data_IF_072788866540
#
_entry.id   IF_072788866540
#
_cell.length_a   1.000
_cell.length_b   1.000
_cell.length_c   1.000
_cell.angle_alpha   90.00
_cell.angle_beta   90.00
_cell.angle_gamma   90.00
#
_symmetry.space_group_name_H-M   'P 1'
#
loop_
_entity.id
_entity.type
_entity.pdbx_description
1 polymer ?
#
# COMPACT_ATOMS: atom_id res chain seq x y z
N UNK A 1 0.97 -14.88 31.68
CA UNK A 1 -0.07 -15.44 32.54
C UNK A 1 -0.22 -15.13 33.95
N UNK A 2 0.93 -15.95 34.68
CA UNK A 2 1.08 -16.21 36.13
C UNK A 2 0.95 -14.69 36.38
N UNK A 3 1.92 -13.69 35.63
CA UNK A 3 2.12 -12.42 36.09
C UNK A 3 1.37 -11.02 35.98
N UNK A 4 0.20 -11.62 34.87
CA UNK A 4 -1.14 -10.81 34.88
C UNK A 4 -2.15 -11.14 36.14
N UNK A 5 -2.03 -12.04 36.23
CA UNK A 5 -2.88 -12.38 37.93
C UNK A 5 -2.48 -12.10 39.50
N UNK A 6 -0.94 -11.41 39.34
CA UNK A 6 -0.65 -11.50 40.26
C UNK A 6 -0.70 -9.74 39.87
N UNK A 7 -0.57 -8.89 39.03
CA UNK A 7 -0.29 -7.29 38.55
C UNK A 7 -1.76 -6.99 38.15
N UNK A 8 -2.67 -7.15 38.91
CA UNK A 8 -4.23 -6.52 38.49
C UNK A 8 -4.61 -6.93 36.68
N UNK A 9 -4.57 -7.83 36.48
CA UNK A 9 -4.81 -9.01 35.06
C UNK A 9 -4.70 -8.32 33.72
N UNK A 10 -5.35 -9.25 33.00
CA UNK A 10 -4.60 -9.66 31.56
C UNK A 10 -4.95 -8.02 30.52
N UNK A 11 -4.22 -7.29 30.61
CA UNK A 11 -4.05 -5.74 30.39
C UNK A 11 -3.13 -5.09 29.63
N UNK A 12 -3.20 -4.07 29.10
CA UNK A 12 -2.00 -3.92 28.36
C UNK A 12 -1.05 -2.62 29.67
N UNK A 13 -1.30 -1.88 30.41
CA UNK A 13 -0.89 -1.61 31.75
C UNK A 13 0.56 -2.32 32.47
N UNK A 14 -0.39 -3.72 32.40
CA UNK A 14 0.13 -4.73 33.13
C UNK A 14 1.06 -5.35 32.61
N UNK A 15 1.02 -5.46 31.13
CA UNK A 15 1.91 -6.69 29.69
C UNK A 15 2.91 -5.50 29.16
N UNK A 16 2.67 -3.87 29.71
CA UNK A 16 3.53 -2.96 29.21
C UNK A 16 5.21 -3.34 30.57
N UNK A 17 4.18 -3.23 32.31
CA UNK A 17 4.99 -3.42 33.03
C UNK A 17 5.79 -4.48 33.34
N UNK A 18 5.33 -5.80 32.52
CA UNK A 18 5.86 -6.38 32.50
C UNK A 18 7.21 -6.64 31.54
N UNK A 19 6.66 -6.22 30.33
CA UNK A 19 7.96 -5.68 29.38
C UNK A 19 9.02 -4.82 29.38
N UNK A 20 8.90 -3.95 30.38
CA UNK A 20 9.57 -2.80 30.45
C UNK A 20 10.48 -3.23 31.91
N UNK A 21 10.54 -4.62 32.29
CA UNK A 21 11.20 -4.90 33.23
C UNK A 21 12.46 -4.95 32.88
N UNK A 22 13.55 -4.74 33.82
CA UNK A 22 15.19 -4.71 33.75
C UNK A 22 15.50 -6.36 33.25
N UNK A 23 14.85 -7.11 33.88
CA UNK A 23 15.50 -8.78 34.03
C UNK A 23 15.03 -9.60 32.60
N UNK A 24 14.02 -8.57 31.72
CA UNK A 24 13.55 -9.49 30.87
C UNK A 24 14.37 -10.17 29.81
N UNK A 25 14.11 -11.31 29.42
CA UNK A 25 14.85 -11.88 28.14
C UNK A 25 14.22 -11.15 26.76
N UNK A 26 14.90 -11.43 26.05
CA UNK A 26 14.83 -11.10 24.28
C UNK A 26 14.02 -10.89 23.44
N UNK A 27 14.08 -12.61 23.73
CA UNK A 27 12.97 -13.62 23.05
C UNK A 27 11.52 -13.58 23.72
N UNK A 28 11.62 -13.41 24.78
CA UNK A 28 10.21 -13.19 26.09
C UNK A 28 9.66 -11.53 25.53
N UNK A 29 10.47 -11.01 25.72
CA UNK A 29 9.92 -9.47 25.50
C UNK A 29 9.46 -9.30 23.81
N UNK A 30 10.20 -9.69 23.24
CA UNK A 30 9.99 -9.95 21.47
C UNK A 30 8.27 -10.77 21.36
N UNK A 31 8.31 -11.81 21.94
CA UNK A 31 7.24 -12.63 21.79
C UNK A 31 6.00 -11.87 22.24
N UNK A 32 6.00 -11.31 23.55
CA UNK A 32 5.13 -10.41 24.37
C UNK A 32 4.53 -9.21 23.44
N UNK A 33 5.39 -8.44 22.94
CA UNK A 33 5.07 -7.69 21.84
C UNK A 33 4.67 -7.95 21.14
N UNK A 34 4.94 -8.82 20.32
CA UNK A 34 4.46 -9.28 18.96
C UNK A 34 2.61 -9.82 19.31
N UNK A 35 2.58 -10.65 20.50
CA UNK A 35 1.49 -11.00 20.80
C UNK A 35 0.55 -9.48 21.16
N UNK A 36 1.22 -8.59 21.57
CA UNK A 36 0.39 -6.95 22.26
C UNK A 36 0.02 -6.49 20.92
N UNK A 37 0.93 -6.47 19.95
CA UNK A 37 0.30 -5.73 18.63
C UNK A 37 -0.45 -6.76 18.35
N UNK A 38 -0.84 -7.73 18.32
CA UNK A 38 -1.57 -8.39 17.80
C UNK A 38 -3.38 -8.25 18.25
N UNK A 39 -3.10 -8.69 19.79
CA UNK A 39 -4.20 -7.89 20.50
C UNK A 39 -4.62 -6.45 20.54
N UNK A 40 -3.36 -5.34 19.88
CA UNK A 40 -4.25 -3.92 19.62
C UNK A 40 -4.73 -4.05 18.27
N UNK A 41 -4.37 -4.76 17.48
CA UNK A 41 -4.93 -4.46 16.05
C UNK A 41 -5.86 -5.03 16.00
N UNK A 42 -6.50 -6.59 16.49
CA UNK A 42 -7.87 -7.00 16.67
C UNK A 42 -8.37 -6.50 17.62
N UNK A 43 -8.19 -5.77 18.38
CA UNK A 43 -8.94 -4.74 19.25
C UNK A 43 -9.31 -5.71 20.61
N UNK A 44 -8.16 -6.50 21.32
CA UNK A 44 -9.08 -7.58 21.96
C UNK A 44 -9.65 -6.71 23.26
N UNK A 45 -10.64 -7.08 24.04
CA UNK A 45 -11.13 -6.19 25.06
C UNK A 45 -9.89 -5.78 26.08
N UNK A 46 -10.00 -4.88 26.09
CA UNK A 46 -8.91 -3.73 27.22
C UNK A 46 -7.56 -3.39 26.12
N UNK A 47 -7.38 -3.66 25.16
CA UNK A 47 -6.66 -3.52 24.10
C UNK A 47 -7.43 -2.70 22.69
N UNK A 48 -6.55 -1.20 22.34
CA UNK A 48 -7.18 -0.74 21.66
C UNK A 48 -5.68 -0.30 20.22
N UNK A 49 -6.31 0.05 19.09
CA UNK A 49 -5.64 0.97 18.36
C UNK A 49 -4.49 1.47 18.58
N UNK A 50 -4.84 2.71 19.70
CA UNK A 50 -3.68 3.61 19.85
C UNK A 50 -2.71 2.74 21.07
N UNK A 51 -2.86 2.26 21.72
CA UNK A 51 -2.14 1.35 22.71
C UNK A 51 -0.99 0.87 21.29
N UNK A 52 -1.36 0.09 20.46
CA UNK A 52 -0.23 -0.38 19.09
C UNK A 52 0.37 0.55 19.30
N UNK A 53 0.24 1.94 19.06
CA UNK A 53 1.33 3.16 18.34
C UNK A 53 1.96 3.09 19.83
N UNK A 54 1.35 2.91 21.22
CA UNK A 54 2.60 3.50 22.08
C UNK A 54 3.45 2.20 22.15
N UNK A 55 3.33 0.97 21.91
CA UNK A 55 4.22 -0.19 21.80
C UNK A 55 5.68 0.35 21.06
N UNK A 56 5.34 1.44 20.22
CA UNK A 56 6.83 1.64 19.71
C UNK A 56 7.44 2.62 20.62
N UNK A 57 7.63 2.94 21.34
CA UNK A 57 8.59 3.80 22.72
C UNK A 57 8.27 2.87 24.10
N UNK A 58 8.10 2.03 24.50
CA UNK A 58 8.81 0.86 25.06
C UNK A 58 10.10 0.55 25.08
N UNK A 59 10.70 0.91 25.48
CA UNK A 59 11.93 1.03 25.96
C UNK A 59 12.56 -0.85 25.20
N UNK A 60 13.24 -0.83 24.39
CA UNK A 60 13.94 -2.31 23.72
C UNK A 60 14.63 -3.07 24.63
N UNK A 61 15.27 -3.79 25.46
CA UNK A 61 16.40 -3.85 25.78
C UNK A 61 17.35 -4.06 24.83
N UNK A 62 18.52 -3.81 25.54
CA UNK A 62 20.02 -3.59 24.55
C UNK A 62 19.71 -4.78 23.86
N UNK A 63 19.56 -5.21 22.41
CA UNK A 63 20.26 -5.88 21.52
C UNK A 63 21.15 -5.02 20.38
N UNK A 64 21.62 -6.20 19.78
CA UNK A 64 22.58 -5.62 18.74
C UNK A 64 21.30 -5.62 17.36
N UNK A 65 20.19 -5.90 17.65
CA UNK A 65 19.25 -6.16 16.61
C UNK A 65 17.66 -5.42 16.82
N UNK A 66 17.20 -4.45 16.54
CA UNK A 66 16.95 -3.53 15.64
C UNK A 66 15.93 -4.41 14.67
N UNK A 67 15.53 -5.44 15.36
CA UNK A 67 14.61 -6.79 14.30
C UNK A 67 13.81 -6.28 13.56
N UNK A 68 12.81 -5.34 14.23
CA UNK A 68 11.08 -4.66 13.94
C UNK A 68 11.33 -4.06 12.92
N UNK A 69 12.57 -3.23 12.58
CA UNK A 69 12.24 -2.17 11.60
C UNK A 69 13.67 -2.62 10.13
N UNK A 70 14.08 -3.72 10.72
CA UNK A 70 14.80 -4.88 10.00
C UNK A 70 13.99 -5.85 9.56
N UNK A 71 12.44 -6.00 9.65
CA UNK A 71 11.73 -7.24 9.42
C UNK A 71 10.60 -6.52 8.42
N UNK A 72 11.52 -7.10 7.09
CA UNK A 72 10.79 -7.17 5.82
C UNK A 72 9.29 -7.25 5.67
N UNK A 73 8.68 -8.13 6.29
CA UNK A 73 7.29 -8.42 6.31
C UNK A 73 6.06 -7.51 6.77
N UNK A 74 6.51 -5.69 6.63
CA UNK A 74 6.01 -4.80 7.22
C UNK A 74 6.02 -4.13 5.41
N UNK A 75 6.43 -4.69 4.93
CA UNK A 75 6.94 -3.75 3.43
C UNK A 75 5.13 -4.35 2.52
N UNK A 76 4.67 -3.48 2.15
CA UNK A 76 3.41 -3.70 1.27
C UNK A 76 4.15 -4.39 -0.31
N UNK A 77 3.51 -5.72 -0.43
CA UNK A 77 3.82 -6.11 -1.83
C UNK A 77 3.61 -5.31 -3.03
N UNK A 78 4.75 -5.05 -3.85
CA UNK A 78 4.61 -4.61 -5.22
C UNK A 78 3.35 -4.31 -6.05
N UNK A 79 2.78 -5.68 -5.96
CA UNK A 79 1.04 -5.07 -5.92
C UNK A 79 -0.02 -4.59 -5.08
N UNK A 80 0.26 -5.27 -3.94
CA UNK A 80 -0.53 -3.79 -3.04
C UNK A 80 -0.11 -2.58 -3.28
N UNK A 81 0.59 -2.37 -3.27
CA UNK A 81 1.39 -0.71 -3.74
C UNK A 81 0.54 -0.29 -4.96
N UNK A 82 0.76 -1.03 -6.32
CA UNK A 82 0.19 -0.50 -7.52
C UNK A 82 -1.12 -0.59 -7.43
N UNK A 83 -2.02 -1.45 -6.54
CA UNK A 83 -3.40 -1.38 -6.46
C UNK A 83 -3.78 -0.23 -5.66
N UNK A 84 -2.87 0.57 -4.92
CA UNK A 84 -3.29 1.44 -4.10
C UNK A 84 -3.33 2.83 -5.16
N UNK A 85 -2.03 2.51 -6.15
CA UNK A 85 -2.22 3.89 -6.47
C UNK A 85 -2.56 3.93 -7.84
N UNK A 86 -3.25 3.04 -8.13
CA UNK A 86 -4.27 2.80 -9.55
C UNK A 86 -5.23 3.00 -9.00
N UNK A 87 -5.94 2.64 -7.88
CA UNK A 87 -7.15 2.83 -7.38
C UNK A 87 -7.22 4.43 -7.20
N UNK A 88 -6.44 5.02 -6.31
CA UNK A 88 -6.31 6.24 -6.11
C UNK A 88 -6.44 7.24 -7.36
N UNK A 89 -5.48 6.86 -8.20
CA UNK A 89 -5.79 8.14 -9.70
C UNK A 89 -6.79 7.74 -10.20
N UNK A 90 -7.39 6.25 -10.13
CA UNK A 90 -8.88 6.74 -11.42
C UNK A 90 -10.09 6.47 -10.55
N UNK A 91 -9.76 6.75 -9.31
CA UNK A 91 -10.99 7.50 -8.34
C UNK A 91 -10.85 8.78 -8.66
N UNK A 92 -10.01 9.52 -8.83
CA UNK A 92 -9.57 10.96 -8.98
C UNK A 92 -9.65 11.48 -10.70
N UNK A 93 -9.40 10.30 -11.52
CA UNK A 93 -9.84 10.84 -12.63
C UNK A 93 -11.51 10.45 -13.11
N UNK A 94 -12.06 9.76 -12.48
CA UNK A 94 -13.58 9.35 -12.68
C UNK A 94 -14.56 10.81 -12.02
N UNK A 95 -13.18 11.02 -10.77
CA UNK A 95 -14.54 12.51 -10.28
C UNK A 95 -14.31 14.05 -11.66
N UNK A 96 -12.84 13.84 -12.00
CA UNK A 96 -12.64 15.07 -12.92
C UNK A 96 -13.36 14.82 -13.70
N UNK A 97 -13.92 13.48 -14.49
CA UNK A 97 -14.81 13.31 -15.74
C UNK A 97 -16.46 13.02 -15.09
N UNK A 98 -16.73 13.98 -13.62
CA UNK A 98 -17.88 14.24 -13.53
C UNK A 98 -18.76 12.74 -12.77
N UNK A 99 -17.92 11.61 -12.33
CA UNK A 99 -18.51 10.60 -11.89
C UNK A 99 -18.80 11.14 -10.31
N UNK A 100 -19.48 10.86 -9.50
CA UNK A 100 -20.21 11.22 -8.20
C UNK A 100 -19.90 9.50 -7.48
N UNK A 101 -18.97 9.81 -6.38
CA UNK A 101 -18.40 8.73 -4.99
C UNK A 101 -19.49 9.04 -3.93
N UNK A 102 -19.58 8.24 -3.06
CA UNK A 102 -20.11 8.83 -1.96
C UNK A 102 -19.78 9.68 -0.59
N UNK A 103 -19.71 10.29 0.00
CA UNK A 103 -19.38 11.01 0.80
C UNK A 103 -17.89 10.03 1.86
N UNK A 104 -18.68 9.11 2.03
CA UNK A 104 -17.17 7.96 2.86
C UNK A 104 -16.36 7.58 1.62
N UNK A 105 -16.63 7.10 0.80
CA UNK A 105 -15.61 6.65 -0.24
C UNK A 105 -14.58 7.60 -0.67
N UNK A 106 -14.62 8.72 -1.09
CA UNK A 106 -13.80 9.72 -1.39
C UNK A 106 -13.05 9.89 0.08
N UNK A 107 -13.85 10.23 1.01
CA UNK A 107 -12.64 10.69 2.45
C UNK A 107 -11.95 9.59 2.73
N UNK A 108 -12.36 8.51 2.82
CA UNK A 108 -11.73 7.21 2.63
C UNK A 108 -10.05 6.93 1.90
N UNK A 109 -10.53 7.44 0.61
CA UNK A 109 -9.60 7.54 -0.80
C UNK A 109 -8.99 7.98 -0.19
N UNK A 110 -9.41 9.57 0.49
CA UNK A 110 -8.05 10.67 0.66
C UNK A 110 -7.33 10.47 1.73
N UNK A 111 -8.01 9.64 3.04
CA UNK A 111 -7.29 8.94 4.18
C UNK A 111 -5.78 7.97 3.77
N UNK A 112 -6.49 7.08 2.84
CA UNK A 112 -5.38 6.24 2.35
C UNK A 112 -4.60 6.58 1.29
N UNK A 113 -4.48 7.97 0.99
CA UNK A 113 -3.80 8.59 0.29
C UNK A 113 -2.83 9.29 1.04
N UNK A 114 -2.91 10.12 1.88
CA UNK A 114 -2.35 11.06 2.82
C UNK A 114 -1.66 10.12 3.71
N UNK A 115 -1.78 9.15 4.14
CA UNK A 115 -1.12 7.61 4.88
C UNK A 115 -0.07 7.22 4.57
N UNK A 116 -0.22 6.78 2.58
CA UNK A 116 0.51 5.91 1.88
C UNK A 116 1.88 6.86 1.44
N UNK A 117 1.56 8.20 1.34
CA UNK A 117 2.87 8.82 1.13
C UNK A 117 3.22 9.44 1.87
N UNK A 118 2.62 9.78 3.04
CA UNK A 118 3.55 10.29 3.97
C UNK A 118 3.97 9.58 5.33
N UNK A 119 3.36 8.34 5.46
CA UNK A 119 3.72 7.91 6.62
C UNK A 119 3.32 8.18 7.70
N UNK A 120 1.80 9.38 7.39
CA UNK A 120 1.40 9.84 8.81
C UNK A 120 0.90 8.89 9.55
N UNK A 121 1.20 9.15 11.61
CA UNK A 121 0.42 8.49 12.09
C UNK A 121 -1.21 9.34 12.25
N UNK A 122 -2.16 8.29 12.62
CA UNK A 122 -2.95 8.91 12.63
C UNK A 122 -3.32 9.73 13.61
N UNK A 123 -2.91 10.08 14.68
CA UNK A 123 -3.17 11.00 15.50
C UNK A 123 -2.79 12.67 14.94
N UNK A 124 -1.70 12.86 13.29
CA UNK A 124 -0.62 13.48 12.58
C UNK A 124 -2.20 13.90 11.76
N UNK A 125 -2.99 12.67 11.11
CA UNK A 125 -4.11 13.00 10.40
C UNK A 125 -5.03 13.85 10.80
N UNK A 126 -5.27 13.12 12.45
CA UNK A 126 -6.27 14.05 13.32
C UNK A 126 -6.22 15.45 13.52
N UNK A 127 -5.18 16.01 13.23
CA UNK A 127 -4.89 17.77 13.98
C UNK A 127 -4.84 18.06 12.41
N UNK A 128 -4.88 17.62 11.10
CA UNK A 128 -4.83 18.44 10.34
C UNK A 128 -6.01 19.17 10.14
N UNK A 129 -6.25 20.71 9.18
CA UNK A 129 -6.83 21.39 9.04
C UNK A 129 -6.93 21.61 7.70
N UNK A 130 -7.79 22.52 7.23
CA UNK A 130 -7.96 22.03 5.68
C UNK A 130 -6.89 23.13 4.75
N UNK A 131 -6.75 24.55 5.71
CA UNK A 131 -5.72 25.13 5.16
C UNK A 131 -4.24 24.63 5.54
N UNK A 132 -3.83 23.00 5.56
CA UNK A 132 -3.03 22.79 6.04
C UNK A 132 -2.23 21.88 4.52
N UNK A 133 -3.29 21.51 3.29
CA UNK A 133 -3.28 20.97 2.28
C UNK A 133 -3.24 22.72 1.16
N UNK A 134 -1.77 22.43 0.50
CA UNK A 134 -1.89 23.33 -0.27
C UNK A 134 -1.74 23.38 -1.85
N UNK A 135 -2.51 24.22 -2.50
CA UNK A 135 -2.06 24.42 -3.81
C UNK A 135 -0.55 25.62 -4.22
N UNK A 136 0.63 24.34 -4.20
CA UNK A 136 2.13 25.02 -4.39
C UNK A 136 1.85 25.67 -5.88
N UNK A 137 1.74 25.58 -6.96
CA UNK A 137 1.48 25.88 -8.20
C UNK A 137 0.34 25.08 -9.14
N UNK A 138 -0.24 25.86 -9.97
CA UNK A 138 -0.81 25.55 -11.25
C UNK A 138 -0.12 25.91 -12.50
N UNK A 139 0.06 24.96 -13.27
CA UNK A 139 0.66 24.82 -14.72
C UNK A 139 -0.77 25.68 -15.80
N UNK A 140 -0.93 26.83 -16.15
CA UNK A 140 -1.93 26.88 -16.92
C UNK A 140 -1.87 25.95 -18.74
N UNK A 141 -0.83 26.11 -18.83
CA UNK A 141 -1.13 25.00 -19.79
C UNK A 141 -0.86 23.85 -20.27
N UNK A 142 -0.30 23.04 -19.29
CA UNK A 142 -0.66 21.71 -18.96
C UNK A 142 -1.46 21.31 -18.16
N UNK A 143 -2.36 22.05 -17.35
CA UNK A 143 -3.31 21.73 -16.49
C UNK A 143 -2.75 21.25 -15.10
N UNK A 144 -1.29 20.61 -14.71
CA UNK A 144 -0.98 20.27 -14.00
C UNK A 144 -0.90 21.28 -12.71
N UNK A 145 -1.48 20.49 -11.64
CA UNK A 145 -1.33 21.45 -9.99
C UNK A 145 -0.24 20.65 -9.48
N UNK A 146 0.55 21.06 -8.76
CA UNK A 146 1.32 20.80 -7.45
C UNK A 146 0.23 20.87 -6.28
N UNK A 147 0.65 19.94 -5.78
CA UNK A 147 -0.37 20.01 -3.91
C UNK A 147 1.24 19.91 -2.92
N UNK A 148 0.99 20.04 -1.75
CA UNK A 148 1.97 20.00 -0.25
C UNK A 148 0.68 19.96 0.74
N UNK A 149 1.37 19.28 1.96
CA UNK A 149 0.54 18.94 3.07
C UNK A 149 1.73 19.34 3.99
N UNK A 150 1.09 20.32 5.25
CA UNK A 150 1.63 20.71 6.50
C UNK A 150 1.79 19.98 7.51
N UNK A 151 2.19 18.63 7.73
CA UNK A 151 1.82 17.87 8.35
C UNK A 151 2.27 18.00 9.92
N UNK A 152 1.64 18.00 10.58
CA UNK A 152 1.99 18.18 12.54
C UNK A 152 2.82 17.25 12.88
N UNK A 153 3.94 17.53 13.67
CA UNK A 153 4.36 16.47 14.50
C UNK A 153 3.65 16.40 15.71
N UNK A 154 3.54 14.69 15.98
CA UNK A 154 3.28 14.14 17.08
C UNK A 154 4.18 13.35 17.60
N UNK A 155 3.81 13.71 19.27
CA UNK A 155 4.27 12.84 20.08
C UNK A 155 6.39 13.22 20.43
N UNK A 156 6.46 14.51 20.72
CA UNK A 156 7.33 15.75 20.53
C UNK A 156 7.98 15.58 21.96
N UNK A 157 9.36 15.40 22.31
CA UNK A 157 9.93 15.46 23.80
C UNK A 157 9.50 16.58 24.10
N UNK A 158 9.32 17.55 23.21
CA UNK A 158 8.70 19.19 23.76
C UNK A 158 7.69 19.51 22.42
N UNK A 159 6.57 20.31 23.02
CA UNK A 159 5.70 20.52 22.73
C UNK A 159 6.04 21.78 21.57
N UNK A 160 5.62 21.65 19.73
CA UNK A 160 6.22 22.22 18.69
C UNK A 160 4.89 22.92 17.71
N UNK A 161 5.01 24.15 17.48
CA UNK A 161 4.32 23.90 16.85
C UNK A 161 4.52 24.69 14.91
N UNK A 162 5.60 23.98 14.86
CA UNK A 162 6.67 23.57 13.88
C UNK A 162 5.27 22.38 12.71
N UNK A 163 5.51 22.48 11.67
CA UNK A 163 4.46 21.80 10.22
C UNK A 163 5.85 20.67 9.52
N UNK A 164 5.70 19.75 9.16
CA UNK A 164 6.82 19.16 8.11
C UNK A 164 5.78 19.46 6.73
N UNK A 165 6.97 19.89 6.06
CA UNK A 165 6.17 20.27 4.77
C UNK A 165 6.41 18.94 3.56
N UNK A 166 5.75 18.46 2.98
CA UNK A 166 5.46 17.28 2.06
C UNK A 166 4.62 17.65 0.92
N UNK A 167 5.38 17.20 -0.40
CA UNK A 167 4.97 17.18 -1.76
C UNK A 167 3.91 15.98 -1.12
N UNK A 168 2.66 16.68 -2.03
CA UNK A 168 1.69 15.19 -2.58
C UNK A 168 1.26 14.61 -3.76
N UNK A 169 1.31 13.29 -4.56
CA UNK A 169 0.84 13.34 -5.56
C UNK A 169 -0.28 14.33 -6.22
N UNK A 170 -0.52 14.83 -7.62
CA UNK A 170 -1.70 15.50 -7.85
C UNK A 170 -3.17 14.58 -7.76
N UNK A 171 -3.12 13.27 -7.81
CA UNK A 171 -4.72 12.71 -7.48
C UNK A 171 -5.25 12.90 -6.15
N UNK A 172 -4.32 12.69 -5.09
CA UNK A 172 -4.19 12.76 -3.66
C UNK A 172 -4.80 14.02 -3.65
N UNK A 173 -4.42 15.31 -3.90
CA UNK A 173 -4.71 16.44 -3.77
C UNK A 173 -6.25 16.52 -4.09
N UNK A 174 -6.32 16.35 -5.78
CA UNK A 174 -6.97 16.51 -6.34
C UNK A 174 -8.52 15.65 -5.50
N UNK A 175 -8.35 14.50 -4.53
CA UNK A 175 -8.88 14.06 -3.81
C UNK A 175 -9.20 14.51 -2.55
N UNK A 176 -8.45 15.21 -2.64
CA UNK A 176 -8.48 15.68 -0.95
C UNK A 176 -9.75 17.12 -1.58
N UNK A 177 -9.09 18.17 -2.39
CA UNK A 177 -9.84 19.76 -2.33
C UNK A 177 -11.28 19.02 -2.95
N UNK A 178 -11.74 17.79 -3.54
CA UNK A 178 -13.23 16.97 -4.30
C UNK A 178 -13.76 17.24 -2.71
N UNK A 179 -13.38 16.22 -2.01
CA UNK A 179 -13.67 16.55 -0.78
C UNK A 179 -14.45 17.57 0.53
N UNK A 180 -13.32 18.04 0.25
CA UNK A 180 -13.53 19.61 0.81
C UNK A 180 -14.34 20.35 0.49
N UNK A 181 -14.14 20.75 -0.67
CA UNK A 181 -15.42 21.08 -1.62
C UNK A 181 -16.74 20.81 -1.26
N UNK A 182 -17.17 19.48 -1.13
CA UNK A 182 -17.91 18.97 -1.70
C UNK A 182 -18.72 18.77 0.23
N UNK A 183 -17.89 18.52 1.12
CA UNK A 183 -18.10 19.12 2.47
C UNK A 183 -18.50 20.55 2.88
N UNK A 184 -18.11 21.32 1.95
CA UNK A 184 -18.37 22.88 2.42
C UNK A 184 -17.46 23.46 3.27
N UNK A 185 -15.87 22.61 3.48
CA UNK A 185 -15.33 22.78 4.81
C UNK A 185 -14.41 24.07 4.48
N UNK A 186 -14.78 24.83 5.35
CA UNK A 186 -13.70 26.08 5.63
C UNK A 186 -12.21 26.13 5.66
N UNK A 187 -11.42 27.00 5.72
CA UNK A 187 -9.83 26.39 5.69
C UNK A 187 -9.38 26.02 7.72
N UNK A 188 -9.99 26.41 8.34
CA UNK A 188 -10.07 26.74 9.71
C UNK A 188 -10.16 25.26 9.89
N UNK A 189 -11.55 24.48 9.59
CA UNK A 189 -12.16 23.41 9.90
C UNK A 189 -11.08 22.21 9.83
N UNK A 190 -11.51 21.11 10.93
CA UNK A 190 -10.63 19.74 10.57
C UNK A 190 -10.97 19.34 8.96
N UNK A 191 -10.00 19.08 8.77
CA UNK A 191 -9.49 18.38 7.43
C UNK A 191 -10.41 16.48 7.80
N UNK A 192 -10.23 15.87 8.68
CA UNK A 192 -11.01 15.09 8.69
C UNK A 192 -11.94 14.94 10.19
N UNK A 193 -13.18 14.52 10.04
CA UNK A 193 -13.97 14.37 11.22
C UNK A 193 -13.71 12.87 11.84
N UNK A 194 -12.43 12.54 12.63
CA UNK A 194 -12.28 11.05 13.46
C UNK A 194 -13.52 10.99 14.33
N UNK A 195 -13.76 10.54 14.40
CA UNK A 195 -14.88 10.36 15.95
C UNK A 195 -14.04 9.82 17.27
N UNK A 196 -14.55 8.91 17.96
CA UNK A 196 -13.99 8.68 19.38
C UNK A 196 -12.56 8.15 19.49
N UNK A 197 -12.01 7.44 18.13
CA UNK A 197 -10.58 6.88 18.45
C UNK A 197 -10.23 6.97 16.46
N UNK A 198 -9.00 7.96 16.58
CA UNK A 198 -8.24 8.25 15.30
C UNK A 198 -7.69 7.06 14.44
N UNK A 199 -6.53 6.13 15.10
CA UNK A 199 -6.02 4.98 14.67
C UNK A 199 -6.98 4.35 14.26
N UNK A 200 -8.35 3.91 15.13
CA UNK A 200 -9.42 2.50 14.61
C UNK A 200 -10.11 2.91 13.16
N UNK A 201 -10.38 4.86 13.12
CA UNK A 201 -10.94 5.20 12.12
C UNK A 201 -10.43 5.11 10.70
N UNK A 202 -9.33 5.35 10.98
CA UNK A 202 -7.84 5.72 9.86
C UNK A 202 -7.77 4.38 9.61
N UNK A 203 -7.72 3.23 10.39
CA UNK A 203 -7.66 2.03 9.54
C UNK A 203 -8.49 1.35 9.28
N UNK A 204 -9.82 1.44 9.70
CA UNK A 204 -11.04 1.45 8.73
C UNK A 204 -11.40 1.81 7.16
N UNK A 205 -11.10 3.17 7.18
CA UNK A 205 -11.09 4.16 6.37
C UNK A 205 -9.98 3.36 5.02
N UNK A 206 -8.72 3.08 5.60
CA UNK A 206 -7.59 2.70 4.77
C UNK A 206 -8.26 1.03 3.91
N UNK A 207 -8.71 0.31 4.96
CA UNK A 207 -9.01 -0.95 3.97
C UNK A 207 -10.18 -1.01 3.78
N UNK A 208 -11.51 -0.29 4.02
CA UNK A 208 -12.31 -0.15 3.00
C UNK A 208 -12.15 0.79 1.38
N UNK A 209 -11.35 1.82 1.69
CA UNK A 209 -10.79 2.48 0.60
C UNK A 209 -10.24 1.25 -1.02
N UNK A 210 -9.45 0.16 0.45
CA UNK A 210 -8.88 -0.30 -0.44
C UNK A 210 -10.04 -1.73 -1.37
N UNK A 211 -10.89 -2.35 -0.66
CA UNK A 211 -11.59 -3.01 -0.59
C UNK A 211 -12.35 -2.46 -2.17
N UNK A 212 -12.77 -0.95 -2.04
CA UNK A 212 -13.27 -0.76 -3.05
C UNK A 212 -12.39 -0.30 -4.13
N UNK A 213 -11.19 -0.11 -4.26
CA UNK A 213 -10.50 -0.01 -5.42
C UNK A 213 -10.18 -1.75 -5.99
N UNK A 214 -10.97 -2.62 -5.31
CA UNK A 214 -10.70 -4.30 -5.78
C UNK A 214 -11.99 -4.12 -6.89
N UNK A 215 -12.05 -5.01 -7.72
CA UNK A 215 -12.69 -5.81 -8.60
C UNK A 215 -13.64 -6.11 -8.06
N UNK A 216 -15.29 -5.75 -8.41
CA UNK A 216 -16.31 -6.28 -7.81
C UNK A 216 -16.66 -7.58 -7.21
N UNK A 217 -15.80 -8.13 -8.45
CA UNK A 217 -15.64 -10.25 -7.92
C UNK A 217 -15.03 -10.52 -6.62
N UNK A 218 -13.98 -9.81 -6.30
CA UNK A 218 -13.32 -9.58 -5.13
C UNK A 218 -14.38 -8.91 -3.84
N UNK A 219 -14.87 -7.81 -4.36
CA UNK A 219 -15.60 -7.19 -3.25
C UNK A 219 -16.68 -8.09 -2.67
N UNK A 220 -17.35 -9.04 -3.80
CA UNK A 220 -18.46 -9.78 -3.37
C UNK A 220 -17.94 -11.24 -2.85
N UNK A 221 -17.13 -11.77 -3.30
CA UNK A 221 -16.21 -12.47 -2.46
C UNK A 221 -15.51 -12.23 -0.90
N UNK A 222 -15.34 -11.24 -0.44
CA UNK A 222 -14.90 -10.79 0.86
C UNK A 222 -16.70 -10.88 1.51
N UNK A 223 -17.58 -10.34 1.03
CA UNK A 223 -18.73 -9.68 1.23
C UNK A 223 -19.87 -11.33 1.77
N UNK A 224 -19.30 -12.41 1.50
CA UNK A 224 -20.08 -13.59 1.75
C UNK A 224 -19.08 -14.34 2.25
N UNK A 225 -17.92 -13.64 3.01
CA UNK A 225 -16.56 -14.33 3.55
C UNK A 225 -15.88 -15.59 2.70
N UNK A 226 -15.86 -15.74 1.31
CA UNK A 226 -15.04 -16.64 0.89
C UNK A 226 -13.96 -15.86 0.33
N UNK A 227 -13.61 -14.69 0.25
CA UNK A 227 -12.24 -14.33 0.32
C UNK A 227 -12.04 -13.22 1.85
N UNK A 228 -10.47 -12.71 2.45
CA UNK A 228 -10.37 -12.48 3.22
C UNK A 228 -10.36 -10.55 3.20
N UNK A 229 -10.68 -10.06 3.61
CA UNK A 229 -10.55 -8.85 4.29
C UNK A 229 -9.01 -8.33 3.89
N UNK A 230 -8.36 -6.96 3.04
CA UNK A 230 -7.45 -6.26 3.38
C UNK A 230 -6.78 -6.07 4.41
N UNK A 231 -5.94 -6.33 5.20
CA UNK A 231 -5.20 -5.77 6.34
C UNK A 231 -4.41 -4.76 6.10
N UNK A 232 -4.60 -3.61 6.40
CA UNK A 232 -3.16 -2.78 5.93
C UNK A 232 -4.05 -1.82 6.83
N UNK A 233 -2.33 -1.47 8.14
CA UNK A 233 -2.81 -0.52 8.55
C UNK A 233 -2.00 0.55 8.51
N UNK A 234 -2.47 1.40 9.36
CA UNK A 234 -1.59 3.33 9.11
C UNK A 234 -0.08 2.90 9.74
N UNK A 235 0.43 1.68 10.86
CA UNK A 235 1.57 1.90 10.78
C UNK A 235 2.62 0.92 10.17
N UNK A 236 2.03 -0.13 9.09
CA UNK A 236 2.65 -0.97 7.62
C UNK A 236 2.49 0.40 6.59
N UNK A 237 1.47 1.09 6.58
CA UNK A 237 2.28 2.21 5.41
C UNK A 237 2.84 3.29 5.90
N UNK A 238 3.28 3.59 7.15
CA UNK A 238 4.69 4.29 7.82
C UNK A 238 5.88 3.43 7.65
N UNK A 239 5.97 2.16 7.70
CA UNK A 239 6.99 1.73 7.59
C UNK A 239 6.82 1.45 6.24
N UNK A 240 6.27 1.10 5.56
CA UNK A 240 6.57 0.86 3.47
C UNK A 240 7.21 2.63 3.32
N UNK A 241 6.56 3.64 3.75
CA UNK A 241 7.46 4.93 3.21
C UNK A 241 8.72 4.89 3.90
N UNK A 242 8.85 4.69 5.01
CA UNK A 242 10.37 4.52 5.14
C UNK A 242 11.38 3.58 4.86
N UNK A 243 10.83 2.24 4.38
CA UNK A 243 12.02 1.06 3.85
C UNK A 243 11.97 1.72 1.95
N UNK A 244 10.82 2.58 1.40
CA UNK A 244 10.73 2.73 0.21
C UNK A 244 11.87 4.01 0.30
N UNK A 245 11.71 5.12 0.71
CA UNK A 245 12.79 5.85 0.97
C UNK A 245 14.43 5.54 1.41
N UNK A 246 14.73 4.22 2.22
CA UNK A 246 15.52 3.67 2.21
C UNK A 246 16.12 3.39 1.08
N UNK A 247 15.25 2.28 0.51
CA UNK A 247 15.49 1.62 -0.83
C UNK A 247 15.83 2.52 -1.77
N UNK A 248 15.12 3.89 -2.04
CA UNK A 248 16.03 4.98 -3.07
C UNK A 248 16.91 5.47 -2.64
N UNK A 249 17.42 5.36 -1.65
CA UNK A 249 18.86 5.36 -0.77
C UNK A 249 19.07 6.85 -0.46
N UNK A 250 18.03 7.69 0.34
CA UNK A 250 17.89 8.71 0.89
C UNK A 250 18.45 8.41 2.54
N UNK A 251 19.44 9.43 2.46
CA UNK A 251 19.83 9.66 3.91
C UNK A 251 19.55 9.12 5.54
N UNK A 252 19.65 8.79 6.42
CA UNK A 252 18.63 9.13 7.85
C UNK A 252 18.06 10.20 8.25
N UNK A 253 18.84 11.27 7.98
CA UNK A 253 18.92 12.65 8.18
C UNK A 253 16.95 12.61 7.23
N UNK A 254 16.93 12.49 6.31
CA UNK A 254 16.26 12.53 5.09
C UNK A 254 14.87 11.50 5.24
N UNK A 255 15.09 10.74 5.77
CA UNK A 255 13.62 9.50 6.51
C UNK A 255 13.16 10.22 7.42
N UNK A 256 14.45 10.41 8.36
CA UNK A 256 14.12 11.08 9.86
C UNK A 256 13.35 11.83 9.60
N UNK A 257 13.83 13.12 8.80
CA UNK A 257 12.43 14.39 8.47
C UNK A 257 11.26 13.66 8.02
N UNK A 258 11.14 13.26 6.72
CA UNK A 258 9.59 12.67 5.94
C UNK A 258 8.95 12.04 7.15
N UNK A 259 9.46 11.12 8.23
CA UNK A 259 8.58 10.58 9.14
C UNK A 259 8.02 11.27 10.17
N UNK A 260 8.98 12.82 10.18
CA UNK A 260 9.01 13.48 11.67
C UNK A 260 9.56 12.62 12.95
N UNK A 261 10.54 12.25 12.54
CA UNK A 261 11.76 11.35 13.92
C UNK A 261 12.66 12.45 14.45
N UNK A 262 12.38 12.38 15.65
CA UNK A 262 13.59 13.58 16.06
C UNK A 262 15.08 12.65 16.29
N UNK A 263 14.86 11.00 16.04
CA UNK A 263 16.27 10.39 16.34
C UNK A 263 16.47 9.84 14.95
N UNK A 264 17.60 9.76 14.51
CA UNK A 264 18.25 9.23 13.53
C UNK A 264 18.20 7.75 13.84
N UNK A 265 17.80 6.73 14.56
CA UNK A 265 17.91 5.56 15.23
C UNK A 265 16.99 4.60 14.34
N UNK A 266 15.73 5.01 14.31
CA UNK A 266 15.05 4.29 13.18
C UNK A 266 14.88 3.96 12.24
N UNK A 267 15.51 5.57 11.52
CA UNK A 267 15.91 5.50 9.41
C UNK A 267 17.23 4.69 9.61
N UNK A 268 17.96 4.79 10.79
CA UNK A 268 19.21 3.67 10.01
C UNK A 268 19.25 2.58 10.18
N UNK A 269 18.04 1.53 10.83
CA UNK A 269 17.43 0.50 10.97
C UNK A 269 17.08 0.00 9.07
N UNK A 270 15.76 1.42 8.51
CA UNK A 270 15.45 0.86 7.14
C UNK A 270 16.32 1.11 6.41
N UNK A 271 17.55 1.53 6.87
CA UNK A 271 18.82 1.47 5.26
C UNK A 271 19.18 0.10 5.53
N UNK A 272 19.49 -0.31 6.99
CA UNK A 272 20.44 -1.30 7.18
C UNK A 272 19.49 -2.90 7.00
N UNK A 273 18.13 -2.21 6.68
CA UNK A 273 17.43 -3.92 6.12
C UNK A 273 17.45 -3.43 4.38
N UNK A 274 17.97 -2.72 3.78
CA UNK A 274 18.03 -2.79 2.48
C UNK A 274 18.87 -3.61 1.28
N UNK A 275 19.76 -4.05 1.85
CA UNK A 275 20.37 -4.94 1.10
C UNK A 275 19.80 -6.53 1.49
N UNK A 276 18.97 -6.91 2.60
CA UNK A 276 17.79 -8.22 2.81
C UNK A 276 16.74 -7.57 1.99
N UNK A 277 16.14 -6.36 2.18
CA UNK A 277 14.98 -6.33 1.04
C UNK A 277 15.19 -6.28 -0.77
N UNK A 278 16.54 -5.88 -1.02
CA UNK A 278 16.85 -6.63 -2.51
C UNK A 278 16.89 -7.48 -2.69
N UNK A 279 17.19 -8.59 -1.63
CA UNK A 279 17.57 -10.23 -1.67
C UNK A 279 15.91 -10.88 -1.54
N UNK A 280 14.93 -10.38 -1.02
CA UNK A 280 13.15 -10.62 -0.42
C UNK A 280 12.65 -9.89 -1.81
N UNK A 281 13.00 -8.88 -2.77
CA UNK A 281 12.43 -8.38 -3.72
C UNK A 281 12.95 -9.82 -4.66
N UNK A 282 14.19 -9.86 -5.14
CA UNK A 282 14.42 -11.38 -5.67
C UNK A 282 13.92 -13.00 -5.70
N UNK A 283 13.57 -13.08 -4.24
CA UNK A 283 13.14 -13.68 -3.81
C UNK A 283 11.25 -14.09 -3.55
N UNK A 284 11.02 -12.74 -3.72
CA UNK A 284 9.45 -12.55 -3.45
C UNK A 284 8.71 -13.26 -5.15
N UNK A 285 9.21 -13.60 -5.75
CA UNK A 285 9.60 -14.67 -6.96
C UNK A 285 8.76 -16.43 -6.77
N UNK A 286 7.91 -16.34 -5.35
CA UNK A 286 7.32 -17.12 -5.47
C UNK A 286 7.32 -18.05 -4.28
N UNK A 287 6.46 -17.93 -3.32
CA UNK A 287 6.59 -19.35 -1.88
C UNK A 287 5.15 -19.51 -1.68
N UNK A 288 4.45 -18.75 -1.77
CA UNK A 288 2.70 -18.70 -1.72
C UNK A 288 1.87 -19.17 -2.71
N UNK A 289 1.37 -19.57 -3.57
CA UNK A 289 0.75 -19.72 -4.34
C UNK A 289 -0.43 -19.41 -3.92
N UNK A 290 -1.34 -19.49 -2.59
CA UNK A 290 -2.19 -18.99 -2.14
C UNK A 290 -2.12 -17.27 -1.83
N UNK A 291 -1.41 -16.71 -1.55
CA UNK A 291 -0.98 -15.77 -1.16
C UNK A 291 -1.12 -14.95 -3.07
N UNK A 292 -0.48 -15.46 -3.73
CA UNK A 292 -0.47 -14.94 -5.30
C UNK A 292 -1.70 -14.94 -5.57
N UNK A 293 -2.33 -15.88 -5.26
CA UNK A 293 -3.94 -16.14 -6.01
C UNK A 293 -4.91 -14.76 -5.88
N UNK A 294 -4.34 -14.63 -4.22
CA UNK A 294 -5.51 -14.03 -3.40
C UNK A 294 -5.30 -12.21 -3.95
N UNK A 295 -3.80 -11.91 -4.18
CA UNK A 295 -3.68 -10.44 -4.83
C UNK A 295 -3.68 -10.46 -6.31
N UNK A 296 -3.82 -11.52 -7.09
CA UNK A 296 -3.92 -11.31 -8.08
C UNK A 296 -5.76 -11.20 -8.01
N UNK A 297 -6.42 -11.56 -7.48
CA UNK A 297 -8.06 -11.45 -7.63
C UNK A 297 -8.27 -9.89 -6.77
N UNK A 298 -7.16 -9.23 -6.00
CA UNK A 298 -7.57 -8.06 -5.67
C UNK A 298 -7.17 -6.69 -7.15
N UNK A 299 -6.15 -7.53 -7.84
CA UNK A 299 -5.78 -6.43 -8.92
C UNK A 299 -6.36 -6.53 -10.44
N UNK A 300 -7.04 -8.09 -10.76
CA UNK A 300 -7.29 -8.26 -12.02
C UNK A 300 -8.38 -8.91 -11.91
N UNK A 301 -9.73 -8.36 -12.75
CA UNK A 301 -11.45 -9.12 -12.44
C UNK A 301 -11.24 -10.71 -13.25
N UNK A 302 -12.27 -11.17 -13.17
CA UNK A 302 -12.66 -12.43 -13.57
C UNK A 302 -11.42 -13.00 -14.86
N UNK A 303 -11.20 -14.66 -15.05
CA UNK A 303 -10.55 -14.88 -15.92
C UNK A 303 -11.73 -15.21 -17.30
N UNK A 304 -11.31 -15.09 -17.93
CA UNK A 304 -12.61 -14.78 -19.26
C UNK A 304 -11.92 -15.86 -20.73
N UNK A 305 -12.58 -16.45 -21.35
CA UNK A 305 -12.52 -17.20 -22.65
C UNK A 305 -12.47 -15.82 -23.95
N UNK A 306 -11.75 -15.72 -24.37
CA UNK A 306 -11.43 -15.08 -25.42
C UNK A 306 -12.49 -14.79 -26.54
N UNK A 307 -13.35 -16.07 -26.74
CA UNK A 307 -14.35 -16.04 -27.50
C UNK A 307 -15.42 -15.73 -26.81
N UNK A 308 -15.90 -15.45 -25.33
CA UNK A 308 -16.84 -14.96 -24.53
C UNK A 308 -16.74 -13.75 -24.87
N UNK A 309 -15.49 -13.04 -24.89
CA UNK A 309 -15.44 -11.42 -24.76
C UNK A 309 -16.06 -10.10 -25.59
N UNK A 310 -17.08 -9.35 -25.46
CA UNK A 310 -17.25 -8.28 -25.95
C UNK A 310 -17.23 -6.78 -25.81
N UNK A 311 -16.33 -7.26 -25.02
CA UNK A 311 -15.44 -5.48 -24.73
C UNK A 311 -14.42 -4.94 -25.21
N UNK A 312 -13.68 -3.80 -24.98
CA UNK A 312 -12.26 -3.68 -25.81
C UNK A 312 -11.57 -4.57 -25.48
N UNK A 313 -10.85 -5.22 -26.94
CA UNK A 313 -10.07 -6.37 -26.51
C UNK A 313 -8.62 -5.42 -25.88
N UNK A 314 -7.56 -5.62 -25.11
CA UNK A 314 -6.60 -5.34 -24.97
C UNK A 314 -5.21 -5.61 -25.88
N UNK A 315 -5.19 -4.80 -26.48
CA UNK A 315 -4.09 -4.55 -27.67
C UNK A 315 -2.87 -3.44 -27.63
N UNK A 316 -1.39 -4.19 -27.60
CA UNK A 316 -0.40 -3.08 -28.03
C UNK A 316 1.11 -3.13 -28.48
N UNK A 317 2.00 -2.83 -28.44
CA UNK A 317 3.34 -3.17 -28.71
C UNK A 317 4.14 -3.42 -27.22
N UNK A 318 4.75 -3.83 -27.25
CA UNK A 318 6.27 -4.13 -26.01
C UNK A 318 7.14 -4.64 -26.95
N UNK A 319 7.98 -3.95 -26.61
CA UNK A 319 9.82 -4.46 -27.68
C UNK A 319 8.92 -3.90 -28.72
N UNK A 320 9.43 -5.02 -29.70
CA UNK A 320 8.89 -5.13 -31.72
C UNK A 320 8.07 -6.07 -31.22
N UNK A 321 7.33 -6.44 -30.80
CA UNK A 321 6.01 -7.17 -30.89
C UNK A 321 4.73 -7.09 -30.67
N UNK A 322 3.55 -7.13 -31.40
CA UNK A 322 2.40 -6.84 -31.24
C UNK A 322 1.85 -7.63 -30.52
N UNK A 323 1.06 -7.68 -28.73
CA UNK A 323 0.48 -8.35 -28.09
C UNK A 323 -1.05 -7.79 -28.01
N UNK A 324 -1.76 -9.29 -29.03
CA UNK A 324 -3.35 -9.02 -29.11
C UNK A 324 -3.83 -10.29 -28.13
N UNK A 325 -5.22 -10.05 -27.93
CA UNK A 325 -6.00 -11.13 -27.22
C UNK A 325 -5.34 -11.69 -26.15
N UNK A 326 -4.49 -10.69 -25.23
CA UNK A 326 -4.17 -11.09 -23.81
C UNK A 326 -5.33 -10.92 -23.24
N UNK A 327 -6.46 -9.99 -23.16
CA UNK A 327 -7.46 -9.55 -22.08
C UNK A 327 -8.54 -9.13 -22.67
N UNK A 328 -9.18 -8.47 -21.91
CA UNK A 328 -10.25 -7.43 -22.03
C UNK A 328 -10.28 -6.52 -21.40
N UNK A 329 -10.72 -5.29 -21.58
CA UNK A 329 -11.03 -3.89 -20.54
C UNK A 329 -12.33 -3.88 -20.53
N UNK A 330 -12.80 -3.95 -19.05
CA UNK A 330 -14.62 -3.88 -18.64
C UNK A 330 -14.44 -2.29 -18.50
N UNK A 331 -13.13 -1.61 -18.86
CA UNK A 331 -13.62 0.04 -18.28
C UNK A 331 -14.81 0.91 -19.54
N UNK A 332 -15.54 1.47 -18.81
CA UNK A 332 -16.63 2.12 -19.57
C UNK A 332 -16.45 3.56 -20.16
N UNK A 333 -14.82 3.59 -20.50
CA UNK A 333 -14.50 5.06 -20.92
C UNK A 333 -14.01 4.60 -21.93
N UNK A 334 -13.99 5.24 -23.34
CA UNK A 334 -13.46 4.72 -24.88
C UNK A 334 -11.77 5.31 -24.78
N UNK A 335 -11.41 6.10 -23.88
CA UNK A 335 -10.00 6.03 -23.24
C UNK A 335 -9.19 5.74 -22.51
N UNK A 336 -7.87 5.17 -22.67
CA UNK A 336 -7.31 4.39 -21.38
C UNK A 336 -6.24 5.81 -20.67
N UNK A 337 -6.24 6.08 -19.78
CA UNK A 337 -5.27 6.79 -19.44
C UNK A 337 -3.78 6.17 -19.03
N UNK A 338 -3.55 4.99 -18.96
CA UNK A 338 -2.74 4.38 -19.14
C UNK A 338 -1.83 3.46 -19.69
N UNK A 339 -1.05 3.18 -19.85
CA UNK A 339 -0.02 2.53 -21.32
C UNK A 339 -0.52 1.05 -21.12
N UNK A 340 -1.62 0.66 -22.48
CA UNK A 340 -2.11 -0.58 -22.47
C UNK A 340 -1.00 -1.44 -22.58
N UNK A 341 -1.41 -2.78 -22.49
CA UNK A 341 -0.62 -4.13 -22.17
C UNK A 341 -0.03 -3.76 -21.06
N UNK A 342 0.68 -2.47 -20.75
CA UNK A 342 1.98 -2.82 -19.80
C UNK A 342 1.25 -2.30 -18.50
N UNK A 343 0.28 -1.37 -18.33
CA UNK A 343 -0.68 -1.25 -16.90
C UNK A 343 -1.55 -1.85 -16.79
N UNK A 344 -2.37 -3.43 -17.99
CA UNK A 344 -3.50 -4.00 -17.26
C UNK A 344 -3.45 -4.96 -16.65
N UNK A 345 -1.80 -5.64 -16.43
CA UNK A 345 -1.72 -7.25 -15.78
C UNK A 345 -1.93 -6.16 -14.31
N UNK A 346 -2.05 -4.80 -13.57
CA UNK A 346 -1.97 -4.26 -12.10
C UNK A 346 -3.61 -4.22 -12.32
N UNK A 347 -4.02 -3.71 -13.45
CA UNK A 347 -5.39 -2.55 -13.76
C UNK A 347 -6.65 -3.52 -13.07
N UNK A 348 -7.80 -2.98 -12.05
CA UNK A 348 -9.10 -3.82 -11.58
C UNK A 348 -9.89 -4.01 -12.75
N UNK A 349 -9.76 -3.02 -13.98
CA UNK A 349 -10.39 -3.50 -15.18
C UNK A 349 -10.02 -4.71 -16.31
N UNK A 350 -9.29 -5.08 -16.10
CA UNK A 350 -8.58 -6.15 -16.45
C UNK A 350 -9.12 -7.44 -16.53
N UNK A 351 -9.55 -7.96 -17.42
CA UNK A 351 -10.13 -9.59 -17.62
C UNK A 351 -9.22 -10.27 -18.47
N UNK A 352 -8.14 -11.18 -17.78
CA UNK A 352 -7.42 -11.71 -18.37
C UNK A 352 -8.19 -13.03 -19.29
N UNK A 353 -7.57 -13.12 -20.72
CA UNK A 353 -7.95 -14.03 -20.93
C UNK A 353 -7.38 -15.82 -21.26
N UNK A 354 -7.99 -16.62 -20.38
CA UNK A 354 -7.81 -18.29 -20.19
C UNK A 354 -7.10 -18.74 -21.48
N UNK A 355 -6.84 -18.38 -22.62
CA UNK A 355 -6.38 -18.54 -23.76
C UNK A 355 -5.31 -17.50 -24.87
N UNK A 356 -5.43 -16.45 -23.78
CA UNK A 356 -3.79 -15.42 -24.12
C UNK A 356 -2.29 -15.78 -24.11
N UNK A 357 -1.85 -15.29 -25.02
CA UNK A 357 -0.35 -15.51 -24.69
C UNK A 357 0.60 -14.66 -23.65
N UNK A 358 0.06 -15.34 -22.88
CA UNK A 358 0.74 -14.33 -21.57
C UNK A 358 1.99 -14.32 -21.34
N UNK A 359 2.07 -15.60 -21.63
CA UNK A 359 4.21 -16.03 -21.55
C UNK A 359 4.91 -15.36 -22.62
N UNK A 360 4.56 -15.24 -23.68
CA UNK A 360 5.15 -14.87 -25.03
C UNK A 360 5.52 -12.88 -24.40
N UNK A 361 4.29 -12.43 -24.33
CA UNK A 361 4.17 -11.19 -23.19
C UNK A 361 5.85 -10.82 -22.09
N UNK A 362 5.27 -11.82 -21.32
CA UNK A 362 6.06 -11.68 -19.77
C UNK A 362 8.11 -12.09 -20.42
N UNK A 363 8.07 -12.55 -21.91
CA UNK A 363 9.09 -12.95 -22.21
C UNK A 363 10.10 -11.47 -22.67
N UNK A 364 8.84 -10.74 -23.83
CA UNK A 364 9.26 -9.20 -24.13
C UNK A 364 9.42 -8.42 -23.10
N UNK A 365 8.99 -8.65 -21.41
CA UNK A 365 8.86 -7.66 -20.71
C UNK A 365 10.44 -8.15 -19.59
N UNK A 366 10.52 -9.08 -19.76
CA UNK A 366 11.82 -9.06 -19.40
C UNK A 366 13.61 -9.09 -19.92
N UNK A 367 13.16 -9.40 -21.63
CA UNK A 367 14.34 -8.90 -22.20
C UNK A 367 14.47 -7.16 -22.23
N UNK A 368 13.29 -6.64 -21.88
CA UNK A 368 13.03 -4.98 -21.59
C UNK A 368 13.59 -4.75 -20.72
N UNK A 369 13.46 -5.62 -19.55
CA UNK A 369 14.17 -5.32 -18.15
C UNK A 369 15.99 -5.52 -17.94
N UNK A 370 16.47 -6.68 -18.55
CA UNK A 370 17.47 -6.69 -18.74
C UNK A 370 18.84 -5.38 -19.53
N UNK A 371 17.38 -5.13 -21.22
CA UNK A 371 18.11 -4.07 -21.77
C UNK A 371 18.29 -2.63 -20.76
N UNK A 372 17.03 -2.24 -19.91
CA UNK A 372 17.10 -1.30 -18.91
C UNK A 372 18.58 -1.49 -18.01
N UNK A 373 18.35 -2.75 -17.21
CA UNK A 373 19.63 -2.68 -16.48
C UNK A 373 21.36 -2.26 -17.28
N UNK A 374 21.21 -2.97 -18.26
CA UNK A 374 22.34 -2.53 -18.99
C UNK A 374 23.00 -1.25 -19.41
N UNK A 375 21.73 -0.76 -19.95
CA UNK A 375 21.61 0.90 -20.38
C UNK A 375 22.05 1.49 -18.65
N UNK A 376 21.49 0.95 -17.76
CA UNK A 376 21.61 1.76 -16.23
C UNK A 376 23.34 1.72 -15.77
N UNK A 377 23.60 0.46 -16.01
CA UNK A 377 25.07 -0.22 -15.45
C UNK A 377 26.15 0.98 -16.45
N UNK A 378 25.49 0.65 -17.97
CA UNK A 378 26.26 1.14 -18.85
C UNK A 378 26.35 2.99 -18.64
N UNK A 379 25.98 3.57 -18.27
CA UNK A 379 26.11 5.51 -17.79
C UNK A 379 25.91 5.46 -16.21
N UNK A 380 26.44 4.13 -15.03
CA UNK A 380 26.63 4.46 -13.86
C UNK A 380 25.35 4.62 -13.07
N UNK A 381 24.00 4.86 -13.62
CA UNK A 381 23.06 5.47 -12.98
C UNK A 381 22.40 4.17 -11.86
N UNK A 382 22.92 3.67 -11.33
CA UNK A 382 21.95 2.75 -10.21
C UNK A 382 20.82 2.79 -9.82
N UNK A 383 20.51 4.02 -10.11
CA UNK A 383 18.26 4.48 -9.45
C UNK A 383 17.84 4.51 -10.28
N UNK A 384 17.67 4.09 -11.41
CA UNK A 384 16.74 3.92 -12.41
C UNK A 384 15.87 3.67 -12.13
N UNK A 385 14.21 4.24 -12.00
CA UNK A 385 12.99 3.93 -11.57
C UNK A 385 12.51 3.18 -12.22
N UNK A 386 12.54 3.33 -13.45
CA UNK A 386 11.81 1.90 -15.02
C UNK A 386 12.10 0.84 -14.34
N UNK A 387 13.52 0.27 -14.03
CA UNK A 387 13.54 -0.86 -13.38
C UNK A 387 12.46 -1.50 -12.85
N UNK A 388 12.29 -0.88 -11.39
CA UNK A 388 11.42 -1.41 -10.44
C UNK A 388 9.56 -1.55 -11.00
N UNK A 389 9.35 -0.31 -12.29
CA UNK A 389 8.59 -0.62 -12.33
C UNK A 389 8.13 -1.76 -13.84
N UNK A 390 9.58 -1.99 -14.35
CA UNK A 390 9.05 -3.25 -14.92
C UNK A 390 9.16 -4.59 -14.49
N UNK A 391 10.00 -4.80 -13.50
CA UNK A 391 9.66 -5.79 -12.51
C UNK A 391 8.91 -5.96 -11.72
N UNK A 392 8.06 -5.14 -11.22
CA UNK A 392 6.44 -5.11 -10.81
C UNK A 392 5.97 -5.24 -11.62
N UNK A 393 5.92 -4.74 -13.40
CA UNK A 393 4.71 -5.76 -14.13
C UNK A 393 5.41 -6.87 -14.58
N UNK A 394 6.84 -7.35 -14.69
CA UNK A 394 6.83 -9.09 -14.23
C UNK A 394 6.05 -9.67 -13.64
N UNK A 395 6.43 -9.21 -12.58
CA UNK A 395 5.17 -10.12 -11.19
C UNK A 395 3.98 -9.51 -11.31
N UNK A 396 2.96 -8.92 -11.79
CA UNK A 396 1.96 -8.86 -12.21
C UNK A 396 1.91 -9.98 -13.25
N UNK A 397 2.16 -9.77 -14.46
CA UNK A 397 2.51 -11.12 -15.86
C UNK A 397 2.17 -12.09 -14.73
N UNK A 398 3.60 -12.69 -14.10
CA UNK A 398 3.60 -14.01 -13.82
C UNK A 398 2.18 -14.60 -12.46
N UNK A 399 1.64 -13.52 -12.10
CA UNK A 399 0.64 -13.71 -11.23
C UNK A 399 -0.77 -14.16 -11.95
N UNK A 400 -1.24 -13.91 -13.17
CA UNK A 400 -2.07 -13.44 -13.96
C UNK A 400 -1.96 -15.39 -14.76
N UNK A 401 -0.32 -15.64 -15.01
CA UNK A 401 -0.36 -17.26 -16.03
C UNK A 401 -0.34 -18.36 -14.31
N UNK A 402 -0.42 -18.00 -13.50
CA UNK A 402 -0.36 -18.96 -11.99
C UNK A 402 -2.11 -18.82 -11.94
N UNK A 403 -2.38 -18.15 -11.66
CA UNK A 403 -3.68 -17.27 -12.35
C UNK A 403 -4.68 -18.73 -13.08
N UNK A 404 -4.69 -18.30 -14.54
CA UNK A 404 -4.80 -19.02 -15.55
C UNK A 404 -4.72 -20.63 -15.85
N UNK A 405 -3.14 -20.65 -15.18
CA UNK A 405 -2.63 -22.68 -14.62
C UNK A 405 -3.62 -23.38 -14.34
N UNK A 406 -4.12 -22.61 -12.93
CA UNK A 406 -4.63 -23.06 -11.43
C UNK A 406 -6.24 -23.03 -12.34
N UNK A 407 -6.64 -22.39 -12.91
CA UNK A 407 -7.81 -22.60 -13.50
C UNK A 407 -8.17 -23.66 -14.48
N UNK A 408 -7.08 -23.66 -15.30
CA UNK A 408 -7.00 -24.92 -16.20
C UNK A 408 -7.06 -26.26 -15.11
N UNK A 409 -6.26 -26.51 -14.11
CA UNK A 409 -6.24 -27.22 -13.63
C UNK A 409 -7.01 -27.97 -13.09
N UNK A 410 -8.27 -27.24 -12.46
CA UNK A 410 -9.64 -27.00 -11.61
C UNK A 410 -10.48 -27.65 -12.91
N UNK A 411 -10.48 -27.02 -14.33
CA UNK A 411 -11.46 -27.39 -15.27
C UNK A 411 -11.27 -28.90 -15.40
N UNK A 412 -9.99 -29.63 -15.70
CA UNK A 412 -9.56 -30.76 -16.00
C UNK A 412 -9.70 -31.58 -14.60
N UNK A 413 -10.13 -31.49 -13.68
CA UNK A 413 -10.52 -31.96 -12.12
C UNK A 413 -12.05 -32.34 -11.75
N UNK A 414 -12.60 -31.34 -12.87
CA UNK A 414 -13.74 -31.16 -12.86
C UNK A 414 -14.56 -32.34 -13.92
N UNK A 415 -13.94 -31.81 -15.14
CA UNK A 415 -14.21 -33.21 -15.96
C UNK A 415 -13.64 -34.33 -15.71
N UNK A 416 -12.53 -35.14 -15.07
CA UNK A 416 -12.13 -35.83 -14.62
C UNK A 416 -13.62 -36.98 -13.31
N UNK A 417 -14.24 -35.61 -12.95
CA UNK A 417 -14.88 -35.82 -11.61
C UNK A 417 -16.15 -36.43 -12.19
N UNK A 418 -16.75 -36.11 -13.55
CA UNK A 418 -18.16 -36.15 -14.51
C UNK A 418 -17.69 -37.35 -15.29
#
# INVERSE_FOLDING_TARGET
MSYCREHGGFSLSTLRLFIEKEDIDNATFYSVLFGLKILCAETFPGFNLEDYDDLEFVPRPYLEHWGVYQEIDNILDPLEKNMICNGLFEMASLLRDGKSFSHSEVRNAAILGLAYVTGARPVQLARLAVKDVRIDTRNQESGLIRYSVFLPYAKQRRVTTERLFLAIPPEIGELIMNYTVRYKKNPEDKLFDFSVSAPHYVSQAINQAILNFCPPEYQAAVACGEAALPTITPTDLRHNVGHSLAMQGASAEEIAHVLGHTSLAVAKYYIMATPALALIRAKALGSNPVWQNMVAMMLTGELVDSAHWKGHPVVGLVGDELHDKIGGCSRNSSTCPFSEVRSCYGCLYYRPFTDGEHQALLECVKKEVDELIAISDGVGNSRNPLILIHETTQFEIESVIARCRFHQEQVKSNEKSL
#
